data_IF_122324956821
#
_entry.id   IF_122324956821
#
_cell.length_a   1.000
_cell.length_b   1.000
_cell.length_c   1.000
_cell.angle_alpha   90.00
_cell.angle_beta   90.00
_cell.angle_gamma   90.00
#
_symmetry.space_group_name_H-M   'P 1'
#
loop_
_entity.id
_entity.type
_entity.pdbx_description
1 polymer ?
#
# COMPACT_ATOMS: atom_id res chain seq x y z
N UNK A 1 -1.04 24.48 0.87
CA UNK A 1 -2.27 24.10 0.76
C UNK A 1 -2.46 22.56 -0.03
N UNK A 2 -1.63 22.58 -0.71
CA UNK A 2 -1.95 21.41 -2.36
C UNK A 2 -0.78 20.67 -1.37
N UNK A 3 0.44 20.46 -1.46
CA UNK A 3 1.42 20.18 -0.73
C UNK A 3 0.92 18.85 0.67
N UNK A 4 0.20 19.82 1.74
CA UNK A 4 -0.37 19.28 3.00
C UNK A 4 -0.98 18.34 2.77
N UNK A 5 -2.35 18.29 1.74
CA UNK A 5 -3.15 17.53 1.65
C UNK A 5 -2.72 16.24 0.65
N UNK A 6 -1.56 16.28 -0.49
CA UNK A 6 -0.91 15.47 -1.00
C UNK A 6 -0.14 14.30 -0.14
N UNK A 7 0.53 14.96 1.08
CA UNK A 7 1.08 14.12 2.01
C UNK A 7 0.35 13.05 2.92
N UNK A 8 -0.75 13.94 3.46
CA UNK A 8 -1.66 13.43 3.98
C UNK A 8 -2.61 12.40 3.33
N UNK A 9 -2.92 12.37 1.99
CA UNK A 9 -3.46 10.94 1.01
C UNK A 9 -1.91 10.28 0.57
N UNK A 10 -1.36 10.80 0.25
CA UNK A 10 -0.02 9.57 -0.07
C UNK A 10 0.36 8.61 1.43
N UNK A 11 0.11 9.47 2.27
CA UNK A 11 0.35 8.44 4.17
C UNK A 11 -0.58 7.46 4.28
N UNK A 12 -1.75 8.04 3.89
CA UNK A 12 -3.35 6.94 3.87
C UNK A 12 -3.47 6.25 2.81
N UNK A 13 -3.13 6.51 1.59
CA UNK A 13 -3.17 5.52 1.01
C UNK A 13 -2.69 3.91 1.12
N UNK A 14 -1.63 3.86 1.31
CA UNK A 14 -0.98 2.43 1.39
C UNK A 14 -1.72 1.97 2.68
N UNK A 15 -2.08 2.11 3.77
CA UNK A 15 -2.70 1.75 5.10
C UNK A 15 -4.55 1.41 4.57
N UNK A 16 -5.16 2.02 3.54
CA UNK A 16 -5.98 1.32 2.82
C UNK A 16 -5.76 0.63 1.79
N UNK A 17 -4.87 0.23 1.41
CA UNK A 17 -4.65 -0.53 0.53
C UNK A 17 -4.16 -1.66 1.46
N UNK A 18 -3.78 -2.10 2.29
CA UNK A 18 -3.19 -2.82 3.03
C UNK A 18 -4.15 -3.51 4.13
N UNK A 19 -5.55 -2.74 4.28
CA UNK A 19 -6.46 -3.43 4.79
C UNK A 19 -7.53 -3.78 3.86
N UNK A 20 -7.60 -3.30 2.45
CA UNK A 20 -8.22 -4.35 1.44
C UNK A 20 -7.66 -5.28 1.32
N UNK A 21 -6.23 -5.33 0.95
CA UNK A 21 -5.46 -6.68 0.78
C UNK A 21 -5.87 -7.89 1.72
N UNK A 22 -5.63 -7.61 3.10
CA UNK A 22 -6.05 -8.30 4.58
C UNK A 22 -7.12 -8.68 3.88
N UNK A 23 -8.09 -8.25 3.80
CA UNK A 23 -9.35 -8.81 3.76
C UNK A 23 -9.64 -9.69 2.87
N UNK A 24 -9.26 -9.74 1.47
CA UNK A 24 -9.09 -10.37 0.31
C UNK A 24 -8.48 -11.30 0.91
N UNK A 25 -7.46 -11.53 1.64
CA UNK A 25 -6.61 -12.57 2.12
C UNK A 25 -7.04 -13.51 2.81
N UNK A 26 -8.03 -12.99 3.87
CA UNK A 26 -9.27 -13.53 4.83
C UNK A 26 -9.69 -15.08 4.03
N UNK A 27 -10.47 -14.19 2.57
CA UNK A 27 -11.90 -15.18 1.77
C UNK A 27 -10.89 -15.92 1.09
N UNK A 28 -9.81 -15.63 0.58
CA UNK A 28 -9.59 -16.07 -0.94
C UNK A 28 -8.36 -17.19 -1.27
N UNK A 29 -7.62 -17.01 -0.19
CA UNK A 29 -6.16 -17.80 -0.25
C UNK A 29 -5.78 -19.27 1.05
N UNK A 30 -6.05 -20.17 0.93
CA UNK A 30 -5.28 -20.77 1.67
C UNK A 30 -3.45 -21.49 1.48
N UNK A 31 -3.35 -21.09 -0.06
CA UNK A 31 -1.57 -21.17 -0.56
C UNK A 31 -0.70 -20.50 0.14
N UNK A 32 0.29 -21.14 0.49
CA UNK A 32 1.22 -19.81 1.51
C UNK A 32 2.21 -19.28 -0.03
N UNK A 33 2.27 -19.99 -0.98
CA UNK A 33 2.49 -18.92 -2.15
C UNK A 33 2.11 -18.17 -2.32
N UNK A 34 0.52 -17.69 -2.89
CA UNK A 34 -0.23 -16.80 -2.75
C UNK A 34 -0.15 -15.32 -1.83
N UNK A 35 0.28 -16.19 -0.24
CA UNK A 35 0.16 -15.19 0.54
C UNK A 35 1.56 -14.40 0.59
N UNK A 36 2.53 -14.75 0.27
CA UNK A 36 3.98 -14.07 0.44
C UNK A 36 3.76 -13.16 -1.11
N UNK A 37 3.31 -13.41 -1.90
CA UNK A 37 3.39 -12.57 -3.47
C UNK A 37 2.56 -11.62 -2.85
N UNK A 38 1.41 -11.21 -2.01
CA UNK A 38 0.69 -10.61 -1.79
C UNK A 38 1.01 -9.27 -0.70
N UNK A 39 1.65 -10.01 0.15
CA UNK A 39 2.43 -9.23 1.19
C UNK A 39 3.52 -8.56 0.52
N UNK A 40 4.51 -8.84 -0.77
CA UNK A 40 5.49 -8.69 -1.58
C UNK A 40 4.94 -7.02 -2.27
N UNK A 41 3.88 -7.63 -2.77
CA UNK A 41 3.13 -6.29 -3.51
C UNK A 41 3.10 -4.97 -2.37
N UNK A 42 2.21 -5.59 -1.41
CA UNK A 42 1.82 -4.45 -0.36
C UNK A 42 3.15 -4.01 -0.23
N UNK A 43 4.71 -4.16 0.31
CA UNK A 43 5.97 -3.70 0.77
C UNK A 43 6.30 -2.85 -0.18
N UNK A 44 6.57 -3.39 -1.64
CA UNK A 44 6.98 -2.90 -2.79
C UNK A 44 5.92 -1.57 -2.80
N UNK A 45 4.60 -1.20 -2.92
CA UNK A 45 3.74 -0.07 -2.93
C UNK A 45 4.38 0.64 -1.83
N UNK A 46 4.16 0.37 -0.42
CA UNK A 46 3.99 1.37 0.56
C UNK A 46 5.72 1.93 0.14
N UNK A 47 6.75 1.04 -0.18
CA UNK A 47 8.11 1.94 -0.35
C UNK A 47 8.12 2.57 -1.34
N UNK A 48 7.79 2.48 -2.52
CA UNK A 48 7.62 3.08 -4.10
C UNK A 48 6.61 4.45 -3.81
N UNK A 49 5.86 4.22 -2.54
CA UNK A 49 4.83 5.81 -1.93
C UNK A 49 5.99 6.66 -1.23
N UNK A 50 6.74 5.91 -0.63
CA UNK A 50 7.70 6.91 0.18
C UNK A 50 8.84 6.94 -0.41
N UNK A 51 9.39 6.54 -1.31
CA UNK A 51 10.61 7.23 -2.26
C UNK A 51 10.03 8.01 -3.38
N UNK A 52 8.21 7.86 -4.00
CA UNK A 52 8.21 9.12 -4.66
C UNK A 52 9.05 10.00 -4.51
N UNK A 53 9.20 11.02 -5.29
CA UNK A 53 10.54 12.01 -5.34
C UNK A 53 9.52 13.81 -5.03
N UNK A 54 9.85 14.31 -4.44
CA UNK A 54 9.14 15.68 -3.56
C UNK A 54 8.99 16.34 -4.93
N UNK A 55 9.27 15.94 -6.30
CA UNK A 55 8.28 16.78 -7.61
C UNK A 55 6.86 17.25 -7.27
N UNK A 56 6.34 16.45 -6.81
CA UNK A 56 5.01 16.30 -6.89
C UNK A 56 4.33 17.40 -5.21
N UNK A 57 5.19 17.09 -4.17
CA UNK A 57 4.21 17.89 -3.73
C UNK A 57 4.61 19.70 -3.95
#
# INVERSE_FOLDING_TARGET
MKGILYNVLFSTIPFIVIALFSMCYLEFFPNHFGKLTLVTIVIVFFVSCKMMPNKYI
#
